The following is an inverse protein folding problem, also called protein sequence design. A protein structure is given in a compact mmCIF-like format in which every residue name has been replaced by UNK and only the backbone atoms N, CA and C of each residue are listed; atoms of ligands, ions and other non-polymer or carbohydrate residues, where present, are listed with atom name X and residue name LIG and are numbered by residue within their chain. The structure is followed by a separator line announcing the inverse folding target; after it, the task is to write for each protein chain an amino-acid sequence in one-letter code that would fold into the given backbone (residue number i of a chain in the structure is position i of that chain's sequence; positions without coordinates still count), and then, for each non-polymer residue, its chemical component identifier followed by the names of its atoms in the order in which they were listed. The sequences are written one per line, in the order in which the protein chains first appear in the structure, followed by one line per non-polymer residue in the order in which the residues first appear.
data_IF_521239528680
#
_entry.id   IF_521239528680
#
_cell.length_a   1.000
_cell.length_b   1.000
_cell.length_c   1.000
_cell.angle_alpha   90.00
_cell.angle_beta   90.00
_cell.angle_gamma   90.00
#
_symmetry.space_group_name_H-M   'P 1'
#
loop_
_entity.id
_entity.type
_entity.pdbx_description
1 polymer ?
#
# COMPACT_ATOMS: atom_id res chain seq x y z
N UNK A 1 -40.19 -12.92 23.82
CA UNK A 1 -39.41 -12.09 23.56
C UNK A 1 -38.49 -11.94 22.26
N UNK A 2 -38.38 -10.73 21.51
CA UNK A 2 -37.46 -10.83 20.33
C UNK A 2 -36.54 -9.77 20.86
N UNK A 3 -35.49 -10.25 20.76
CA UNK A 3 -34.31 -9.28 20.68
C UNK A 3 -33.68 -9.38 19.42
N UNK A 4 -33.88 -8.00 18.89
CA UNK A 4 -33.85 -7.25 17.44
C UNK A 4 -32.11 -6.81 17.49
N UNK A 5 -31.01 -7.60 17.04
CA UNK A 5 -30.06 -6.80 16.95
C UNK A 5 -29.96 -5.93 16.18
N UNK A 6 -29.23 -4.99 16.38
CA UNK A 6 -29.38 -3.89 15.37
C UNK A 6 -27.65 -4.36 14.56
N UNK A 7 -28.33 -4.29 13.34
CA UNK A 7 -26.90 -4.31 12.46
C UNK A 7 -26.27 -2.90 12.19
N UNK A 8 -25.04 -2.95 12.69
CA UNK A 8 -24.18 -1.65 12.40
C UNK A 8 -23.86 -1.44 10.99
N UNK A 9 -23.75 -0.55 11.09
CA UNK A 9 -23.47 0.38 9.68
C UNK A 9 -22.71 -0.51 8.77
N UNK A 10 -23.05 -0.35 6.81
CA UNK A 10 -22.17 -1.26 6.71
C UNK A 10 -20.78 -1.03 6.56
N UNK A 11 -19.84 -1.53 6.50
CA UNK A 11 -18.00 -1.59 6.59
C UNK A 11 -18.17 -0.70 4.82
N UNK A 12 -17.15 0.73 5.59
CA UNK A 12 -16.74 0.43 4.43
C UNK A 12 -15.61 0.47 3.36
N UNK A 13 -15.12 0.38 1.85
CA UNK A 13 -14.79 0.28 1.14
C UNK A 13 -13.61 -0.30 1.73
N UNK A 14 -12.44 0.83 2.28
CA UNK A 14 -11.23 0.67 2.87
C UNK A 14 -11.57 -0.52 3.80
N UNK A 15 -12.36 -0.49 4.49
CA UNK A 15 -12.16 -1.65 5.81
C UNK A 15 -12.43 -3.01 5.25
N UNK A 16 -13.11 -3.04 4.16
CA UNK A 16 -13.20 -4.19 3.35
C UNK A 16 -11.63 -4.93 2.82
N UNK A 17 -11.18 -3.97 2.36
CA UNK A 17 -9.87 -4.14 1.61
C UNK A 17 -8.47 -4.28 2.28
N UNK A 18 -8.63 -3.49 4.06
CA UNK A 18 -7.51 -3.62 4.73
C UNK A 18 -7.99 -4.88 5.69
N UNK A 19 -8.67 -5.33 6.03
CA UNK A 19 -9.16 -6.35 7.25
C UNK A 19 -9.21 -5.35 8.34
N UNK A 20 -10.35 -5.89 9.44
CA UNK A 20 -10.44 -4.55 10.89
C UNK A 20 -9.30 -5.06 12.08
N UNK A 21 -8.61 -6.08 11.25
CA UNK A 21 -7.01 -6.11 12.58
C UNK A 21 -6.28 -5.71 12.25
N UNK A 22 -6.05 -4.54 11.22
CA UNK A 22 -5.15 -3.20 10.65
C UNK A 22 -5.27 -2.33 11.72
N UNK A 23 -6.63 -2.06 11.87
CA UNK A 23 -7.03 -0.72 11.92
C UNK A 23 -7.18 -0.64 14.08
N UNK A 24 -7.25 -1.60 14.75
CA UNK A 24 -7.03 -1.57 16.08
C UNK A 24 -5.50 -1.78 16.21
N UNK A 25 -4.58 -2.02 15.74
CA UNK A 25 -3.05 -1.40 15.67
C UNK A 25 -2.60 0.01 15.45
N UNK A 26 -3.49 0.59 15.08
CA UNK A 26 -3.37 2.44 14.33
C UNK A 26 -3.77 2.78 16.04
N UNK A 27 -4.38 2.13 16.84
CA UNK A 27 -4.46 2.93 18.30
C UNK A 27 -3.60 2.70 19.38
N UNK A 28 -2.51 2.17 18.87
CA UNK A 28 -1.16 2.13 19.60
C UNK A 28 -0.07 2.71 19.44
N UNK A 29 0.10 3.59 18.24
CA UNK A 29 1.10 4.22 17.74
C UNK A 29 1.41 5.36 17.88
N UNK A 30 1.25 5.65 19.12
CA UNK A 30 1.97 6.87 19.25
C UNK A 30 3.02 7.24 19.63
N UNK A 31 3.80 7.05 18.96
CA UNK A 31 5.31 7.52 19.36
C UNK A 31 5.49 8.57 17.97
N UNK A 32 5.39 9.97 17.35
CA UNK A 32 6.56 10.70 16.67
C UNK A 32 6.63 10.41 15.56
N UNK A 33 5.65 11.15 14.88
CA UNK A 33 5.75 11.41 13.33
C UNK A 33 4.64 11.24 12.13
N UNK A 34 3.35 12.08 12.77
CA UNK A 34 2.61 12.72 11.93
C UNK A 34 2.80 12.93 10.50
N UNK A 35 3.21 12.08 9.18
CA UNK A 35 3.06 12.39 8.37
C UNK A 35 1.65 12.63 8.12
N UNK A 36 1.01 14.10 8.00
CA UNK A 36 -0.45 14.15 7.40
C UNK A 36 -0.15 13.69 6.15
N UNK A 37 -0.65 12.31 5.79
CA UNK A 37 -1.03 11.94 4.61
C UNK A 37 -2.16 13.37 3.79
N UNK A 38 -1.10 13.66 2.93
CA UNK A 38 -1.65 14.35 1.91
C UNK A 38 -2.75 14.19 1.08
N UNK A 39 -3.85 13.58 1.80
CA UNK A 39 -4.87 13.15 1.22
C UNK A 39 -5.10 14.07 -0.40
N UNK A 40 -4.61 13.27 -1.71
CA UNK A 40 -4.22 14.14 -2.84
C UNK A 40 -5.40 13.76 -3.97
N UNK A 41 -6.35 14.80 -4.16
CA UNK A 41 -7.81 14.88 -4.69
C UNK A 41 -7.22 14.64 -6.47
N UNK A 42 -7.86 14.20 -7.44
CA UNK A 42 -7.67 14.48 -8.68
C UNK A 42 -8.04 15.46 -9.51
N UNK A 43 -7.84 16.37 -10.16
CA UNK A 43 -8.62 17.24 -10.50
C UNK A 43 -8.87 16.97 -12.40
N UNK A 44 -9.38 18.27 -12.60
CA UNK A 44 -10.24 17.93 -14.24
C UNK A 44 -8.31 18.07 -14.99
N UNK A 45 -7.75 17.51 -16.16
CA UNK A 45 -6.61 17.17 -16.28
C UNK A 45 -5.97 16.23 -16.03
N UNK A 46 -6.32 15.66 -15.10
CA UNK A 46 -5.13 14.77 -14.24
C UNK A 46 -4.93 13.36 -15.05
N UNK A 47 -6.33 12.74 -15.36
CA UNK A 47 -6.50 11.60 -15.86
C UNK A 47 -6.54 11.45 -17.55
N UNK A 48 -5.89 11.90 -18.12
CA UNK A 48 -6.30 10.83 -19.65
C UNK A 48 -6.51 9.55 -19.76
N UNK A 49 -7.66 9.02 -20.66
CA UNK A 49 -8.86 8.05 -20.56
C UNK A 49 -8.22 7.69 -22.36
N UNK A 50 -7.35 6.68 -23.32
CA UNK A 50 -7.88 6.48 -24.51
C UNK A 50 -7.64 5.18 -24.57
N UNK A 51 -7.94 4.47 -25.72
CA UNK A 51 -7.69 3.14 -25.92
C UNK A 51 -6.80 3.44 -27.31
N UNK A 52 -5.60 3.00 -27.44
CA UNK A 52 -4.39 2.69 -28.21
C UNK A 52 -4.25 1.09 -28.58
N UNK A 53 -4.20 0.94 -30.50
CA UNK A 53 -3.98 -0.29 -30.82
C UNK A 53 -5.69 -1.43 -30.31
N UNK A 54 -6.52 -0.70 -29.30
CA UNK A 54 -7.67 -1.66 -29.11
C UNK A 54 -6.89 -1.96 -27.43
N UNK A 55 -5.99 -1.48 -26.92
CA UNK A 55 -5.80 -1.66 -25.58
C UNK A 55 -6.14 -0.46 -24.40
N UNK A 56 -6.68 -0.36 -23.58
CA UNK A 56 -6.90 0.88 -22.96
C UNK A 56 -5.46 1.89 -22.14
N UNK A 57 -5.54 2.72 -22.56
CA UNK A 57 -4.47 3.63 -21.90
C UNK A 57 -4.94 4.51 -20.70
N UNK A 58 -4.10 4.93 -19.73
CA UNK A 58 -4.67 5.56 -18.87
C UNK A 58 -3.14 6.37 -18.75
N UNK A 59 -3.28 7.55 -18.58
CA UNK A 59 -2.08 8.44 -18.64
C UNK A 59 -2.31 9.42 -17.58
N UNK A 60 -1.23 9.88 -16.29
CA UNK A 60 -1.71 10.61 -15.44
C UNK A 60 -0.59 12.34 -16.05
N UNK A 61 -1.92 13.50 -14.87
CA UNK A 61 -0.48 14.40 -15.36
C UNK A 61 0.76 14.28 -14.55
N UNK A 62 1.73 15.15 -14.96
CA UNK A 62 2.71 15.76 -14.34
C UNK A 62 2.49 15.63 -12.75
N UNK A 63 1.52 16.72 -12.26
CA UNK A 63 1.30 16.63 -10.79
C UNK A 63 0.97 15.36 -10.24
N UNK A 64 -0.01 14.57 -10.67
CA UNK A 64 -0.15 13.08 -10.22
C UNK A 64 1.59 12.30 -10.72
N UNK A 65 1.67 12.27 -10.84
CA UNK A 65 3.02 10.96 -11.12
C UNK A 65 4.23 12.10 -9.91
N UNK A 66 4.36 12.92 -9.48
CA UNK A 66 5.13 13.38 -8.80
C UNK A 66 4.37 13.25 -7.08
N UNK A 67 3.42 13.11 -7.01
CA UNK A 67 2.73 12.56 -5.72
C UNK A 67 3.26 10.90 -5.98
N UNK A 68 2.65 10.44 -6.83
CA UNK A 68 2.94 9.18 -6.88
C UNK A 68 4.52 8.51 -6.24
N UNK A 69 5.44 9.58 -7.16
CA UNK A 69 6.65 9.52 -6.64
C UNK A 69 7.29 9.63 -5.59
N UNK A 70 6.18 11.20 -4.85
CA UNK A 70 6.85 11.08 -3.02
C UNK A 70 6.41 9.78 -2.67
N UNK A 71 5.25 9.36 -2.27
CA UNK A 71 4.70 8.22 -2.24
C UNK A 71 5.57 7.17 -1.87
N UNK A 72 6.28 6.89 -3.11
CA UNK A 72 7.52 6.15 -3.29
C UNK A 72 8.93 6.07 -2.99
N UNK A 73 9.01 7.57 -2.57
CA UNK A 73 10.85 8.18 -2.14
C UNK A 73 11.01 7.27 -0.96
N UNK A 74 10.19 6.17 -0.09
CA UNK A 74 11.13 5.41 0.80
C UNK A 74 11.23 3.76 0.82
N UNK A 75 10.87 3.96 -0.54
CA UNK A 75 11.23 2.48 -1.34
C UNK A 75 12.37 1.66 -1.58
N UNK A 76 12.22 0.91 -1.29
CA UNK A 76 13.37 -0.36 -1.69
C UNK A 76 13.08 -1.28 -2.83
N UNK A 77 13.41 -1.02 -3.50
CA UNK A 77 13.50 -2.56 -4.34
C UNK A 77 14.02 -3.46 -3.88
N UNK A 78 13.99 -5.09 -4.25
CA UNK A 78 14.57 -5.89 -3.61
C UNK A 78 14.56 -7.02 -4.75
N UNK A 79 15.48 -8.03 -5.31
CA UNK A 79 15.55 -8.39 -6.23
C UNK A 79 16.54 -10.19 -5.52
N UNK A 80 15.82 -11.04 -5.69
CA UNK A 80 15.99 -12.31 -5.15
C UNK A 80 16.90 -13.07 -6.50
N UNK A 81 18.22 -13.56 -6.10
CA UNK A 81 18.92 -14.31 -6.91
C UNK A 81 19.00 -15.31 -6.65
N UNK A 82 19.06 -16.45 -7.50
CA UNK A 82 18.97 -17.44 -7.38
C UNK A 82 17.55 -18.44 -7.26
N UNK A 83 17.77 -19.27 -6.32
CA UNK A 83 16.60 -19.58 -6.00
C UNK A 83 15.37 -18.79 -5.06
N UNK A 84 14.23 -18.61 -5.86
CA UNK A 84 12.94 -18.13 -5.17
C UNK A 84 12.68 -18.92 -3.61
N UNK A 85 12.25 -17.96 -2.97
CA UNK A 85 11.93 -18.45 -1.67
C UNK A 85 10.68 -17.68 -1.19
N UNK A 86 10.00 -18.30 -0.32
CA UNK A 86 8.44 -18.29 0.03
C UNK A 86 8.26 -16.61 0.55
N UNK A 87 7.25 -15.93 0.49
CA UNK A 87 7.29 -14.84 0.56
C UNK A 87 7.55 -14.21 2.20
N UNK A 88 6.66 -14.99 3.35
CA UNK A 88 6.97 -15.16 4.59
C UNK A 88 8.47 -15.55 5.04
N UNK A 89 9.01 -16.54 4.48
CA UNK A 89 10.56 -16.42 4.69
C UNK A 89 11.21 -15.21 3.82
N UNK A 90 10.80 -14.76 2.55
CA UNK A 90 11.33 -13.64 2.75
C UNK A 90 11.63 -12.09 3.57
N UNK A 91 9.98 -12.27 4.11
CA UNK A 91 10.08 -11.01 4.51
C UNK A 91 10.56 -10.99 6.02
N UNK A 92 10.57 -12.19 6.65
CA UNK A 92 11.31 -12.53 7.73
C UNK A 92 12.82 -12.66 7.94
N UNK A 93 13.79 -13.24 6.87
CA UNK A 93 14.45 -12.54 6.59
C UNK A 93 15.30 -11.33 6.27
N UNK A 94 14.55 -10.46 5.91
CA UNK A 94 15.03 -9.10 5.61
C UNK A 94 14.63 -7.79 6.42
N UNK A 95 13.53 -8.60 7.91
CA UNK A 95 13.56 -8.04 8.91
C UNK A 95 14.80 -8.48 10.18
N UNK A 96 15.02 -9.50 10.05
CA UNK A 96 16.07 -9.98 10.51
C UNK A 96 17.84 -9.45 10.42
N UNK A 97 17.73 -9.60 8.80
CA UNK A 97 19.11 -8.74 8.06
C UNK A 97 18.75 -6.97 8.63
N UNK A 98 18.08 -6.23 8.44
CA UNK A 98 18.08 -5.15 8.33
C UNK A 98 17.47 -4.48 9.73
N UNK A 99 17.37 -5.38 10.84
CA UNK A 99 16.97 -4.85 12.02
C UNK A 99 15.98 -3.09 11.87
N UNK A 100 15.14 -3.40 11.22
CA UNK A 100 14.83 -1.73 10.96
C UNK A 100 14.23 -1.68 12.38
N UNK A 101 14.46 0.51 12.63
CA UNK A 101 13.56 0.88 13.50
C UNK A 101 12.19 0.89 13.60
N UNK A 102 11.37 1.02 12.20
CA UNK A 102 9.99 1.22 12.21
C UNK A 102 9.77 -0.16 11.53
N UNK A 103 8.67 -0.80 11.67
CA UNK A 103 8.13 -1.62 10.44
C UNK A 103 7.82 -1.30 9.16
N UNK A 104 8.25 -2.31 8.48
CA UNK A 104 8.32 -2.07 6.98
C UNK A 104 7.36 -3.04 6.17
N UNK A 105 6.37 -2.36 4.83
CA UNK A 105 5.16 -3.13 4.26
C UNK A 105 6.08 -4.11 2.89
N UNK A 106 5.96 -5.26 2.85
CA UNK A 106 6.82 -5.83 1.94
C UNK A 106 5.39 -5.75 0.74
N UNK A 107 5.87 -5.60 -0.55
CA UNK A 107 4.73 -6.18 -1.77
C UNK A 107 5.54 -6.56 -2.82
N UNK A 108 4.72 -7.53 -3.27
CA UNK A 108 5.48 -8.61 -4.38
C UNK A 108 4.87 -7.55 -5.83
N UNK A 109 5.75 -7.83 -6.57
CA UNK A 109 5.55 -6.99 -8.17
C UNK A 109 5.78 -7.65 -9.02
N UNK A 110 5.93 -8.87 -8.58
CA UNK A 110 6.35 -10.30 -9.84
C UNK A 110 7.35 -10.32 -10.10
N UNK A 111 7.83 -11.44 -10.69
CA UNK A 111 9.15 -12.06 -11.90
C UNK A 111 10.35 -11.79 -10.62
N UNK A 112 9.97 -12.62 -9.55
CA UNK A 112 10.86 -12.50 -8.04
C UNK A 112 11.34 -10.78 -7.44
N UNK A 113 10.62 -9.87 -8.21
CA UNK A 113 11.10 -8.47 -7.09
C UNK A 113 9.76 -8.27 -5.86
N UNK A 114 10.77 -7.67 -5.40
CA UNK A 114 9.96 -6.74 -4.11
C UNK A 114 10.03 -5.38 -3.87
N UNK A 115 9.05 -4.99 -3.30
CA UNK A 115 9.13 -3.58 -2.43
C UNK A 115 9.08 -3.50 -1.29
N UNK A 116 9.94 -2.91 -0.76
CA UNK A 116 10.27 -2.64 0.73
C UNK A 116 9.46 -1.11 1.45
N UNK A 117 8.47 -0.80 1.64
CA UNK A 117 7.54 0.72 1.51
C UNK A 117 7.84 0.46 3.55
N UNK A 118 8.98 1.70 3.47
CA UNK A 118 8.90 2.35 5.28
C UNK A 118 7.56 3.78 5.53
#
# INVERSE_FOLDING_TARGET
MVVGSTLGPPLSWNERLVGKDLVSSRRGIIATGVEVEDDFDFIEGDITRSIINGIPSIIFSERVQHFLGKDMANTIVIKLLGRNIGFATLQNRVSILWRPLMPFQLMDIENGYFLAKF
#
